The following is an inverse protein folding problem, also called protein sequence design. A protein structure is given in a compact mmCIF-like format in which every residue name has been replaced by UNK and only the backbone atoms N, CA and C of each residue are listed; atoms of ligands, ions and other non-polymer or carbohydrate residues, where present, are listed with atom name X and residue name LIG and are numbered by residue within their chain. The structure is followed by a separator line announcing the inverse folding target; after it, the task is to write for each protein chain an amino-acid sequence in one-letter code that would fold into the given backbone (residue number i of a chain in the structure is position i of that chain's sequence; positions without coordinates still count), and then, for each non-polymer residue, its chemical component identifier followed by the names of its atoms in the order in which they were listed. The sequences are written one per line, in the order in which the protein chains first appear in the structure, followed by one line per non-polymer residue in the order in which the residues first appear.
data_IF_986391538129
#
_entry.id   IF_986391538129
#
_cell.length_a   1.000
_cell.length_b   1.000
_cell.length_c   1.000
_cell.angle_alpha   90.00
_cell.angle_beta   90.00
_cell.angle_gamma   90.00
#
_symmetry.space_group_name_H-M   'P 1'
#
loop_
_entity.id
_entity.type
_entity.pdbx_description
1 polymer ?
2 non-polymer ?
3 water ?
#
# COMPACT_ATOMS: atom_id res chain seq x y z
N UNK A 13 14.86 -5.16 13.41
CA UNK A 13 15.13 -5.29 14.84
C UNK A 13 14.21 -4.46 15.71
N UNK A 14 14.78 -3.72 16.68
CA UNK A 14 14.02 -2.84 17.58
C UNK A 14 13.95 -1.42 17.00
N UNK A 15 12.80 -0.75 17.17
CA UNK A 15 12.57 0.59 16.65
C UNK A 15 12.12 1.51 17.76
N UNK A 16 12.52 2.77 17.70
CA UNK A 16 12.10 3.76 18.70
C UNK A 16 11.21 4.76 17.99
N UNK A 17 10.05 5.07 18.57
CA UNK A 17 9.11 6.02 17.99
C UNK A 17 9.63 7.47 18.11
N UNK A 18 9.67 8.21 16.97
CA UNK A 18 10.01 9.63 16.93
C UNK A 18 8.70 10.41 16.92
N UNK A 19 7.73 9.98 16.08
CA UNK A 19 6.43 10.59 15.95
C UNK A 19 5.42 9.59 15.40
N UNK A 20 4.20 9.63 15.93
CA UNK A 20 3.11 8.79 15.41
C UNK A 20 2.37 9.68 14.39
N UNK A 21 2.22 9.20 13.15
CA UNK A 21 1.52 9.96 12.10
C UNK A 21 0.02 9.69 12.10
N UNK A 22 -0.35 8.42 12.31
CA UNK A 22 -1.72 7.93 12.48
C UNK A 22 -1.63 6.53 13.12
N UNK A 23 -2.77 5.82 13.28
CA UNK A 23 -2.84 4.48 13.90
C UNK A 23 -2.08 3.39 13.15
N UNK A 24 -1.79 3.63 11.86
CA UNK A 24 -1.10 2.65 11.02
C UNK A 24 0.26 3.08 10.51
N UNK A 25 0.69 4.31 10.86
CA UNK A 25 1.93 4.91 10.34
C UNK A 25 2.76 5.51 11.44
N UNK A 26 4.06 5.23 11.39
CA UNK A 26 5.04 5.62 12.39
C UNK A 26 6.32 6.20 11.80
N UNK A 27 6.88 7.23 12.45
CA UNK A 27 8.23 7.68 12.12
C UNK A 27 9.11 7.08 13.23
N UNK A 28 10.10 6.27 12.86
CA UNK A 28 10.94 5.60 13.84
C UNK A 28 12.45 5.79 13.64
N UNK A 29 13.20 5.66 14.75
CA UNK A 29 14.66 5.66 14.75
C UNK A 29 15.06 4.18 14.72
N UNK A 30 16.06 3.84 13.91
CA UNK A 30 16.50 2.46 13.69
C UNK A 30 18.06 2.37 13.64
N UNK A 31 18.62 1.47 12.78
CA UNK A 31 20.04 1.18 12.55
C UNK A 31 20.89 2.42 12.38
N UNK A 32 21.97 2.56 13.19
CA UNK A 32 22.93 3.69 13.12
C UNK A 32 22.26 5.09 13.11
N UNK A 33 21.15 5.25 13.85
CA UNK A 33 20.32 6.46 13.92
C UNK A 33 19.61 6.81 12.60
N UNK A 34 19.27 5.77 11.81
CA UNK A 34 18.53 5.99 10.59
C UNK A 34 17.08 6.26 10.96
N UNK A 35 16.47 7.17 10.22
CA UNK A 35 15.07 7.49 10.43
C UNK A 35 14.33 6.75 9.32
N UNK A 36 13.32 5.96 9.70
CA UNK A 36 12.47 5.18 8.78
C UNK A 36 11.01 5.51 9.00
N UNK A 37 10.16 5.11 8.02
CA UNK A 37 8.72 5.21 8.12
C UNK A 37 8.23 3.77 8.25
N UNK A 38 7.42 3.52 9.28
CA UNK A 38 6.85 2.19 9.48
C UNK A 38 5.35 2.20 9.15
N UNK A 39 4.88 1.21 8.39
CA UNK A 39 3.47 1.04 8.01
C UNK A 39 3.04 -0.36 8.47
N UNK A 40 1.93 -0.44 9.17
CA UNK A 40 1.42 -1.71 9.70
C UNK A 40 0.05 -1.57 10.31
N UNK A 41 -0.64 -2.68 10.49
CA UNK A 41 -1.99 -2.67 11.06
C UNK A 41 -1.98 -2.40 12.58
N UNK A 42 -2.43 -1.20 12.96
CA UNK A 42 -2.52 -0.74 14.34
C UNK A 42 -1.21 -0.45 15.04
N UNK A 43 -0.08 -0.38 14.29
CA UNK A 43 1.28 -0.12 14.81
C UNK A 43 1.47 1.16 15.64
N UNK A 44 0.69 2.20 15.32
CA UNK A 44 0.76 3.50 15.98
C UNK A 44 -0.23 3.73 17.12
N UNK A 45 -1.25 2.85 17.26
CA UNK A 45 -2.30 2.94 18.28
C UNK A 45 -1.74 2.95 19.70
N UNK A 46 -2.10 3.99 20.45
CA UNK A 46 -1.69 4.20 21.83
C UNK A 46 -0.21 4.45 22.03
N UNK A 47 0.53 4.64 20.93
CA UNK A 47 1.98 4.87 20.94
C UNK A 47 2.28 6.36 21.07
N UNK A 48 3.47 6.66 21.57
CA UNK A 48 3.97 8.01 21.74
C UNK A 48 5.49 7.96 21.59
N UNK A 49 6.12 9.11 21.40
CA UNK A 49 7.58 9.26 21.25
C UNK A 49 8.34 8.52 22.34
N UNK A 50 9.41 7.82 21.94
CA UNK A 50 10.32 7.04 22.80
C UNK A 50 9.90 5.64 23.10
N UNK A 51 8.69 5.25 22.67
CA UNK A 51 8.20 3.87 22.81
C UNK A 51 9.05 2.98 21.95
N UNK A 52 9.41 1.82 22.51
CA UNK A 52 10.22 0.83 21.82
C UNK A 52 9.30 -0.24 21.27
N UNK A 53 9.37 -0.45 19.96
CA UNK A 53 8.57 -1.47 19.30
C UNK A 53 9.45 -2.48 18.58
N UNK A 54 9.00 -3.72 18.57
CA UNK A 54 9.66 -4.82 17.88
C UNK A 54 8.66 -5.27 16.83
N UNK A 55 9.13 -5.83 15.70
CA UNK A 55 8.22 -6.32 14.66
C UNK A 55 7.41 -7.47 15.27
N UNK A 56 6.08 -7.30 15.30
CA UNK A 56 5.13 -8.28 15.82
C UNK A 56 5.05 -9.50 14.90
N UNK A 57 5.32 -9.29 13.61
CA UNK A 57 5.29 -10.32 12.58
C UNK A 57 3.90 -10.64 12.06
N UNK A 58 2.85 -10.27 12.82
CA UNK A 58 1.45 -10.53 12.48
C UNK A 58 0.64 -9.27 12.09
N UNK A 59 1.28 -8.09 12.02
CA UNK A 59 0.61 -6.81 11.68
C UNK A 59 0.96 -6.23 10.30
N UNK A 60 1.54 -7.09 9.41
CA UNK A 60 1.88 -6.77 8.01
C UNK A 60 2.74 -5.53 7.89
N UNK A 61 3.79 -5.46 8.71
CA UNK A 61 4.67 -4.30 8.77
C UNK A 61 5.60 -4.18 7.57
N UNK A 62 5.70 -2.95 7.06
CA UNK A 62 6.61 -2.55 6.00
C UNK A 62 7.42 -1.35 6.47
N UNK A 63 8.67 -1.29 6.03
CA UNK A 63 9.62 -0.23 6.38
C UNK A 63 9.94 0.56 5.12
N UNK A 64 9.93 1.90 5.21
CA UNK A 64 10.37 2.80 4.13
C UNK A 64 11.69 3.41 4.63
N UNK A 65 12.81 3.01 4.02
CA UNK A 65 14.16 3.48 4.38
C UNK A 65 14.62 4.65 3.53
N UNK A 66 14.23 4.67 2.25
CA UNK A 66 14.65 5.72 1.35
C UNK A 66 13.98 7.04 1.70
N UNK A 67 14.81 8.06 1.91
CA UNK A 67 14.46 9.44 2.28
C UNK A 67 13.41 10.07 1.35
N UNK A 68 13.53 9.86 0.01
CA UNK A 68 12.58 10.40 -0.98
C UNK A 68 11.23 9.69 -0.91
N UNK A 69 11.24 8.36 -0.65
CA UNK A 69 10.01 7.55 -0.51
C UNK A 69 9.25 7.92 0.76
N UNK A 70 9.98 8.17 1.86
CA UNK A 70 9.40 8.59 3.15
C UNK A 70 8.70 9.94 2.96
N UNK A 71 9.38 10.91 2.29
CA UNK A 71 8.86 12.26 2.03
C UNK A 71 7.55 12.19 1.23
N UNK A 72 7.53 11.36 0.18
CA UNK A 72 6.38 11.18 -0.69
C UNK A 72 5.24 10.49 0.02
N UNK A 73 5.53 9.48 0.88
CA UNK A 73 4.47 8.81 1.65
C UNK A 73 3.83 9.77 2.66
N UNK A 74 4.65 10.49 3.43
CA UNK A 74 4.15 11.45 4.43
C UNK A 74 3.30 12.54 3.78
N UNK A 75 3.70 13.02 2.56
CA UNK A 75 2.93 14.03 1.83
C UNK A 75 1.55 13.47 1.44
N UNK A 76 1.47 12.18 1.00
CA UNK A 76 0.16 11.60 0.66
C UNK A 76 -0.78 11.44 1.85
N UNK A 77 -0.23 11.41 3.08
CA UNK A 77 -1.03 11.32 4.30
C UNK A 77 -1.83 12.60 4.54
N UNK A 78 -1.49 13.70 3.81
CA UNK A 78 -2.21 14.98 3.87
C UNK A 78 -3.63 14.87 3.33
N UNK A 79 -3.96 13.75 2.65
CA UNK A 79 -5.31 13.52 2.12
C UNK A 79 -5.86 12.08 2.21
N UNK A 80 -4.98 11.07 2.15
CA UNK A 80 -5.38 9.66 2.23
C UNK A 80 -5.54 9.29 3.71
N UNK A 81 -6.74 8.87 4.13
CA UNK A 81 -6.97 8.52 5.54
C UNK A 81 -6.34 7.19 5.96
N UNK A 82 -6.27 6.94 7.27
CA UNK A 82 -5.64 5.74 7.83
C UNK A 82 -6.26 4.44 7.39
N UNK A 83 -7.57 4.45 7.11
CA UNK A 83 -8.34 3.29 6.64
C UNK A 83 -7.85 2.88 5.23
N UNK A 84 -7.68 3.88 4.34
CA UNK A 84 -7.20 3.68 2.97
C UNK A 84 -5.74 3.28 2.97
N UNK A 85 -4.96 3.78 3.95
CA UNK A 85 -3.56 3.38 4.13
C UNK A 85 -3.57 1.87 4.47
N UNK A 86 -4.49 1.46 5.38
CA UNK A 86 -4.62 0.07 5.82
C UNK A 86 -5.14 -0.88 4.72
N UNK A 87 -6.14 -0.45 3.92
CA UNK A 87 -6.64 -1.27 2.80
C UNK A 87 -5.47 -1.54 1.82
N UNK A 88 -4.71 -0.48 1.46
CA UNK A 88 -3.56 -0.55 0.55
C UNK A 88 -2.44 -1.40 1.11
N UNK A 89 -2.26 -1.40 2.45
CA UNK A 89 -1.24 -2.21 3.11
C UNK A 89 -1.61 -3.67 3.03
N UNK A 90 -2.91 -3.96 3.22
CA UNK A 90 -3.46 -5.30 3.12
C UNK A 90 -3.26 -5.83 1.71
N UNK A 91 -3.45 -5.00 0.67
CA UNK A 91 -3.26 -5.45 -0.72
C UNK A 91 -1.79 -5.63 -1.09
N UNK A 92 -0.90 -4.73 -0.60
CA UNK A 92 0.55 -4.81 -0.84
C UNK A 92 1.09 -6.06 -0.14
N UNK A 93 0.62 -6.33 1.09
CA UNK A 93 1.01 -7.54 1.82
C UNK A 93 0.65 -8.80 1.02
N UNK A 94 -0.58 -8.84 0.47
CA UNK A 94 -1.08 -9.91 -0.41
C UNK A 94 -0.20 -10.00 -1.68
N UNK A 95 0.08 -8.85 -2.34
CA UNK A 95 0.95 -8.84 -3.53
C UNK A 95 2.31 -9.46 -3.18
N UNK A 96 2.94 -8.98 -2.08
CA UNK A 96 4.24 -9.46 -1.58
C UNK A 96 4.25 -11.00 -1.40
N UNK A 97 3.19 -11.55 -0.77
CA UNK A 97 3.07 -12.99 -0.53
C UNK A 97 2.78 -13.77 -1.80
N UNK A 98 1.96 -13.21 -2.70
CA UNK A 98 1.59 -13.89 -3.94
C UNK A 98 2.72 -13.92 -4.97
N UNK A 99 3.62 -12.93 -4.93
CA UNK A 99 4.75 -12.86 -5.87
C UNK A 99 5.97 -13.54 -5.26
N UNK A 100 6.00 -13.67 -3.91
CA UNK A 100 7.11 -14.23 -3.12
C UNK A 100 8.41 -13.56 -3.60
N UNK A 101 8.34 -12.22 -3.72
CA UNK A 101 9.40 -11.37 -4.24
C UNK A 101 9.43 -10.06 -3.48
N UNK A 102 10.62 -9.41 -3.48
CA UNK A 102 10.86 -8.10 -2.89
C UNK A 102 10.19 -7.05 -3.80
N UNK A 103 9.31 -6.23 -3.22
CA UNK A 103 8.63 -5.16 -3.95
C UNK A 103 9.37 -3.88 -3.62
N UNK A 104 9.57 -2.99 -4.60
CA UNK A 104 10.25 -1.75 -4.27
C UNK A 104 9.37 -0.88 -3.35
N UNK A 105 10.00 -0.06 -2.48
CA UNK A 105 9.31 0.82 -1.53
C UNK A 105 8.26 1.72 -2.16
N UNK A 106 8.45 2.10 -3.44
CA UNK A 106 7.56 3.02 -4.16
C UNK A 106 6.10 2.52 -4.31
N UNK A 107 5.88 1.20 -4.28
CA UNK A 107 4.53 0.60 -4.34
C UNK A 107 3.62 1.18 -3.20
N UNK A 108 4.25 1.52 -2.04
CA UNK A 108 3.53 2.08 -0.89
C UNK A 108 3.05 3.50 -1.20
N UNK A 109 3.74 4.21 -2.11
CA UNK A 109 3.40 5.58 -2.49
C UNK A 109 2.44 5.56 -3.70
N UNK A 110 2.89 4.95 -4.82
CA UNK A 110 2.15 4.86 -6.07
C UNK A 110 0.82 4.10 -5.95
N UNK A 111 0.85 2.90 -5.37
CA UNK A 111 -0.35 2.09 -5.25
C UNK A 111 -1.38 2.58 -4.22
N UNK A 112 -0.94 3.12 -3.08
CA UNK A 112 -1.86 3.69 -2.08
C UNK A 112 -2.64 4.85 -2.71
N UNK A 113 -1.91 5.76 -3.41
CA UNK A 113 -2.48 6.92 -4.10
C UNK A 113 -3.44 6.43 -5.18
N UNK A 114 -3.06 5.37 -5.94
CA UNK A 114 -3.90 4.81 -6.99
C UNK A 114 -5.20 4.19 -6.45
N UNK A 115 -5.10 3.38 -5.37
CA UNK A 115 -6.26 2.75 -4.72
C UNK A 115 -7.25 3.81 -4.19
N UNK A 116 -6.74 4.83 -3.47
CA UNK A 116 -7.55 5.92 -2.91
C UNK A 116 -8.27 6.70 -4.03
N UNK A 117 -7.58 6.96 -5.17
CA UNK A 117 -8.14 7.60 -6.37
C UNK A 117 -9.29 6.75 -6.93
N UNK A 118 -9.04 5.45 -7.17
CA UNK A 118 -10.01 4.52 -7.75
C UNK A 118 -11.25 4.37 -6.88
N UNK A 119 -11.06 4.30 -5.54
CA UNK A 119 -12.18 4.18 -4.61
C UNK A 119 -13.08 5.42 -4.69
N UNK A 120 -12.47 6.60 -4.58
CA UNK A 120 -13.15 7.91 -4.63
C UNK A 120 -13.81 8.15 -5.99
N UNK A 121 -13.16 7.71 -7.07
CA UNK A 121 -13.69 7.86 -8.42
C UNK A 121 -14.99 7.05 -8.54
N UNK A 122 -14.99 5.82 -8.01
CA UNK A 122 -16.15 4.95 -8.00
C UNK A 122 -17.24 5.51 -7.07
N UNK A 123 -16.83 6.04 -5.89
CA UNK A 123 -17.79 6.63 -4.95
C UNK A 123 -18.49 7.84 -5.58
N UNK A 124 -17.79 8.57 -6.46
CA UNK A 124 -18.34 9.74 -7.11
C UNK A 124 -19.13 9.44 -8.39
N UNK A 125 -19.23 8.17 -8.76
CA UNK A 125 -20.00 7.76 -9.93
C UNK A 125 -19.34 7.98 -11.27
N UNK A 126 -18.02 8.27 -11.29
CA UNK A 126 -17.30 8.46 -12.54
C UNK A 126 -16.94 7.11 -13.14
N UNK A 127 -17.65 6.71 -14.19
CA UNK A 127 -17.37 5.44 -14.84
C UNK A 127 -16.01 5.42 -15.55
N UNK A 128 -15.43 4.24 -15.69
CA UNK A 128 -14.16 4.11 -16.38
C UNK A 128 -14.08 2.92 -17.28
N UNK A 129 -13.39 3.09 -18.38
CA UNK A 129 -13.19 2.04 -19.34
C UNK A 129 -11.70 1.94 -19.65
N UNK A 130 -11.14 0.71 -19.55
CA UNK A 130 -9.77 0.39 -19.90
C UNK A 130 -9.88 -0.44 -21.18
N UNK A 131 -9.46 0.11 -22.32
CA UNK A 131 -9.63 -0.63 -23.57
C UNK A 131 -8.63 -1.77 -23.79
N UNK A 132 -7.55 -1.84 -22.97
CA UNK A 132 -6.45 -2.81 -23.13
C UNK A 132 -6.33 -3.92 -22.10
N UNK A 133 -7.46 -4.42 -21.53
CA UNK A 133 -7.42 -5.51 -20.53
C UNK A 133 -6.91 -6.81 -21.12
N UNK A 134 -7.28 -7.11 -22.40
CA UNK A 134 -6.84 -8.32 -23.09
C UNK A 134 -5.31 -8.31 -23.28
N UNK A 135 -4.75 -7.19 -23.77
CA UNK A 135 -3.29 -7.08 -23.93
C UNK A 135 -2.54 -7.11 -22.58
N UNK A 136 -3.10 -6.46 -21.52
CA UNK A 136 -2.47 -6.45 -20.19
C UNK A 136 -2.38 -7.87 -19.62
N UNK A 137 -3.49 -8.62 -19.66
CA UNK A 137 -3.58 -10.01 -19.20
C UNK A 137 -2.66 -10.95 -20.02
N UNK A 138 -2.56 -10.74 -21.34
CA UNK A 138 -1.71 -11.57 -22.21
C UNK A 138 -0.21 -11.40 -21.87
N UNK A 139 0.20 -10.16 -21.66
CA UNK A 139 1.59 -9.82 -21.33
C UNK A 139 1.94 -10.08 -19.88
N UNK A 140 0.94 -9.95 -18.97
CA UNK A 140 1.19 -10.11 -17.53
C UNK A 140 0.15 -11.01 -16.87
N UNK A 141 0.06 -12.31 -17.25
CA UNK A 141 -1.01 -13.17 -16.68
C UNK A 141 -0.97 -13.38 -15.18
N UNK A 142 0.24 -13.40 -14.57
CA UNK A 142 0.39 -13.60 -13.12
C UNK A 142 -0.02 -12.35 -12.36
N UNK A 143 0.46 -11.20 -12.80
CA UNK A 143 0.23 -9.88 -12.24
C UNK A 143 -1.25 -9.53 -12.37
N UNK A 144 -1.87 -9.92 -13.51
CA UNK A 144 -3.30 -9.77 -13.79
C UNK A 144 -4.16 -10.60 -12.82
N UNK A 145 -3.79 -11.87 -12.58
CA UNK A 145 -4.50 -12.77 -11.64
C UNK A 145 -4.47 -12.19 -10.21
N UNK A 146 -3.28 -11.77 -9.74
CA UNK A 146 -3.07 -11.15 -8.42
C UNK A 146 -3.92 -9.88 -8.34
N UNK A 147 -3.93 -9.07 -9.42
CA UNK A 147 -4.72 -7.83 -9.50
C UNK A 147 -6.23 -8.08 -9.33
N UNK A 148 -6.77 -9.19 -9.91
CA UNK A 148 -8.18 -9.61 -9.77
C UNK A 148 -8.51 -9.94 -8.29
N UNK A 149 -7.55 -10.61 -7.59
CA UNK A 149 -7.70 -10.97 -6.17
C UNK A 149 -7.62 -9.69 -5.33
N UNK A 150 -6.76 -8.72 -5.74
CA UNK A 150 -6.56 -7.41 -5.10
C UNK A 150 -7.87 -6.58 -5.20
N UNK A 151 -8.52 -6.59 -6.38
CA UNK A 151 -9.79 -5.91 -6.64
C UNK A 151 -10.90 -6.47 -5.74
N UNK A 152 -10.95 -7.82 -5.60
CA UNK A 152 -11.90 -8.51 -4.72
C UNK A 152 -11.73 -8.07 -3.26
N UNK A 153 -10.46 -7.90 -2.83
CA UNK A 153 -10.09 -7.43 -1.48
C UNK A 153 -10.57 -5.99 -1.28
N UNK A 154 -10.20 -5.07 -2.21
CA UNK A 154 -10.61 -3.66 -2.15
C UNK A 154 -12.14 -3.54 -2.07
N UNK A 155 -12.88 -4.28 -2.94
CA UNK A 155 -14.34 -4.31 -3.00
C UNK A 155 -14.97 -4.68 -1.65
N UNK A 156 -14.45 -5.74 -0.99
CA UNK A 156 -14.93 -6.17 0.32
C UNK A 156 -14.61 -5.12 1.38
N UNK A 157 -13.33 -4.67 1.46
CA UNK A 157 -12.87 -3.67 2.44
C UNK A 157 -13.56 -2.30 2.34
N UNK A 158 -13.77 -1.79 1.11
CA UNK A 158 -14.40 -0.48 0.91
C UNK A 158 -15.93 -0.54 0.66
N UNK A 159 -16.51 -1.74 0.56
CA UNK A 159 -17.95 -1.95 0.35
C UNK A 159 -18.51 -1.40 -0.95
N UNK A 160 -17.86 -1.69 -2.07
CA UNK A 160 -18.29 -1.21 -3.38
C UNK A 160 -17.81 -2.18 -4.47
N UNK A 161 -18.02 -1.85 -5.74
CA UNK A 161 -17.57 -2.67 -6.86
C UNK A 161 -16.76 -1.79 -7.79
N UNK A 162 -15.43 -1.95 -7.76
CA UNK A 162 -14.53 -1.17 -8.60
C UNK A 162 -14.74 -1.61 -10.06
N UNK A 163 -14.65 -0.68 -11.04
CA UNK A 163 -14.78 -1.10 -12.45
C UNK A 163 -13.73 -2.12 -12.83
N UNK A 164 -14.08 -3.01 -13.76
CA UNK A 164 -13.21 -4.08 -14.27
C UNK A 164 -11.88 -3.54 -14.81
N UNK A 165 -11.91 -2.37 -15.46
CA UNK A 165 -10.73 -1.72 -16.03
C UNK A 165 -9.56 -1.53 -15.06
N UNK A 166 -9.89 -1.42 -13.77
CA UNK A 166 -8.90 -1.25 -12.71
C UNK A 166 -7.96 -2.45 -12.53
N UNK A 167 -8.37 -3.67 -12.97
CA UNK A 167 -7.52 -4.88 -12.88
C UNK A 167 -6.23 -4.65 -13.69
N UNK A 168 -6.38 -3.98 -14.84
CA UNK A 168 -5.29 -3.64 -15.75
C UNK A 168 -4.29 -2.72 -15.10
N UNK A 169 -4.77 -1.64 -14.46
CA UNK A 169 -3.92 -0.67 -13.77
C UNK A 169 -3.16 -1.26 -12.62
N UNK A 170 -3.82 -2.09 -11.78
CA UNK A 170 -3.19 -2.74 -10.63
C UNK A 170 -2.07 -3.67 -11.13
N UNK A 171 -2.34 -4.47 -12.18
CA UNK A 171 -1.37 -5.39 -12.81
C UNK A 171 -0.10 -4.69 -13.23
N UNK A 172 -0.24 -3.52 -13.91
CA UNK A 172 0.90 -2.69 -14.34
C UNK A 172 1.71 -2.10 -13.16
N UNK A 173 1.04 -1.73 -12.04
CA UNK A 173 1.75 -1.27 -10.83
C UNK A 173 2.54 -2.46 -10.25
N UNK A 174 1.98 -3.69 -10.32
CA UNK A 174 2.62 -4.91 -9.80
C UNK A 174 3.89 -5.20 -10.58
N UNK A 175 3.83 -5.03 -11.94
CA UNK A 175 5.01 -5.21 -12.78
C UNK A 175 6.10 -4.22 -12.37
N UNK A 176 5.74 -2.92 -12.20
CA UNK A 176 6.67 -1.86 -11.81
C UNK A 176 7.34 -2.10 -10.46
N UNK A 177 6.59 -2.58 -9.46
CA UNK A 177 7.07 -2.83 -8.11
C UNK A 177 8.06 -4.02 -8.08
N UNK A 178 7.84 -5.00 -8.98
CA UNK A 178 8.68 -6.19 -9.14
C UNK A 178 9.97 -5.90 -9.90
N UNK A 179 9.99 -4.82 -10.72
CA UNK A 179 11.13 -4.49 -11.60
C UNK A 179 11.88 -3.18 -11.35
N UNK A 180 11.21 -2.18 -10.72
CA UNK A 180 11.69 -0.82 -10.41
C UNK A 180 11.62 0.10 -11.63
X LIG B 1 -3.28 -1.28 -19.25
X LIG B 1 -4.29 -1.77 -18.34
X LIG B 1 -3.47 0.18 -19.65
X LIG B 1 -4.40 0.29 -20.70
X LIG B 1 -2.17 0.75 -20.16
X LIG B 1 -1.92 1.77 -19.21
X LIG C 1 4.45 2.74 -13.10
X LIG C 1 3.71 1.71 -12.44
X LIG C 1 4.97 3.80 -12.12
X LIG C 1 6.35 3.52 -11.94
X LIG C 1 4.33 3.76 -10.71
X LIG C 1 4.84 4.89 -9.99
X LIG D 1 1.34 6.05 -13.42
X LIG D 1 0.39 6.98 -13.97
X LIG D 1 0.76 5.41 -12.17
X LIG D 1 1.55 5.90 -11.07
X LIG D 1 -0.76 5.77 -12.00
X LIG D 1 -1.55 4.78 -11.33
X LIG E 1 5.26 -12.08 -16.61
X LIG E 1 4.77 -11.45 -17.79
X LIG E 1 4.76 -13.53 -16.71
X LIG E 1 5.88 -14.41 -16.51
X LIG E 1 3.79 -13.82 -15.58
X LIG E 1 2.71 -12.92 -15.61
X LIG F 1 -9.40 -5.63 -24.96
X LIG F 1 -9.90 -6.00 -23.68
X LIG F 1 -10.13 -6.51 -25.97
X LIG F 1 -11.43 -5.96 -26.08
X LIG F 1 -9.36 -6.72 -27.30
X LIG F 1 -10.15 -6.77 -28.51
X LIG G 1 14.25 13.26 6.54
X LIG G 1 12.99 13.32 7.23
X LIG G 1 14.90 11.85 6.51
X LIG G 1 13.93 10.80 6.50
X LIG G 1 15.95 11.66 7.63
X LIG G 1 16.68 10.42 7.49
#
# INVERSE_FOLDING_TARGET
GSHMTKELRIVNGSFTVKKVLNNNVLIASHHKYSEVVLIGKGIGFGKKQDDVIEDKGYDKMFILKDEKEQKQFKKLLDYVDEKLVDISNDVIYHISNRTNHSLNEHIHIALTDHIAFAIKRQQQGFDMKNPFLMETQSLYPEEYQIAKEVIDMINEKAGLCLPEGEIGFIALHIHSALTN
GOL C1 O1 C2 O2 C3 O3
GOL C1 O1 C2 O2 C3 O3
GOL C1 O1 C2 O2 C3 O3
GOL C1 O1 C2 O2 C3 O3
GOL C1 O1 C2 O2 C3 O3
GOL C1 O1 C2 O2 C3 O3
#
